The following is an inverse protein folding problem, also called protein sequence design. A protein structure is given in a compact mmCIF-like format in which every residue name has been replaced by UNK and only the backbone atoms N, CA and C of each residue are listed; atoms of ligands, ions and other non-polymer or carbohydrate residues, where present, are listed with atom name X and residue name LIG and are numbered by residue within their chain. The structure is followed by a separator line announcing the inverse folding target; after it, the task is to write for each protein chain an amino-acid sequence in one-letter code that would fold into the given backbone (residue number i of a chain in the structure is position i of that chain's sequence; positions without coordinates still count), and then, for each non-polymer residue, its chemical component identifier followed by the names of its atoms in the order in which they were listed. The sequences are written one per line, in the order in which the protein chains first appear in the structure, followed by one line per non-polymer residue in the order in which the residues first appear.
data_IF_754646599662
#
_entry.id   IF_754646599662
#
_cell.length_a   1.000
_cell.length_b   1.000
_cell.length_c   1.000
_cell.angle_alpha   90.00
_cell.angle_beta   90.00
_cell.angle_gamma   90.00
#
_symmetry.space_group_name_H-M   'P 1'
#
loop_
_entity.id
_entity.type
_entity.pdbx_description
1 polymer ?
#
# COMPACT_ATOMS: atom_id res chain seq x y z
N UNK A 1 22.65 5.01 -5.08
CA UNK A 1 21.78 4.49 -6.32
C UNK A 1 20.49 4.90 -6.93
N UNK A 2 20.00 4.82 -8.09
CA UNK A 2 19.26 5.72 -8.22
C UNK A 2 17.89 4.66 -8.10
N UNK A 3 16.99 4.60 -7.39
CA UNK A 3 15.71 3.62 -6.71
C UNK A 3 15.01 3.11 -8.26
N UNK A 4 15.41 1.87 -8.67
CA UNK A 4 14.12 1.74 -9.68
C UNK A 4 13.08 1.26 -9.09
N UNK A 5 12.04 1.19 -10.32
CA UNK A 5 10.96 0.84 -10.39
C UNK A 5 10.82 -0.70 -9.76
N UNK A 6 11.81 -1.13 -10.26
CA UNK A 6 11.83 -2.94 -9.91
C UNK A 6 12.00 -3.22 -8.64
N UNK A 7 13.31 -2.53 -8.17
CA UNK A 7 13.89 -2.45 -6.64
C UNK A 7 12.40 -1.78 -5.90
N UNK A 8 11.68 -0.83 -6.48
CA UNK A 8 10.70 -0.45 -5.09
C UNK A 8 9.91 -1.22 -5.00
N UNK A 9 9.01 -1.73 -6.36
CA UNK A 9 8.33 -2.80 -6.43
C UNK A 9 7.98 -4.37 -5.27
N UNK A 10 9.59 -4.42 -5.89
CA UNK A 10 10.06 -5.81 -4.76
C UNK A 10 10.26 -5.39 -3.30
N UNK A 11 10.21 -4.22 -3.14
CA UNK A 11 10.34 -3.68 -1.20
C UNK A 11 9.07 -3.19 -1.05
N UNK A 12 7.92 -3.20 -1.75
CA UNK A 12 6.43 -3.10 -1.44
C UNK A 12 5.56 -4.33 -1.37
N UNK A 13 6.49 -5.81 -1.72
CA UNK A 13 5.60 -6.61 -2.21
C UNK A 13 5.55 -6.99 -1.14
N UNK A 14 6.17 -7.42 -0.25
CA UNK A 14 6.00 -8.31 1.20
C UNK A 14 4.82 -7.26 2.36
N UNK A 15 5.56 -5.80 2.55
CA UNK A 15 4.48 -5.26 3.17
C UNK A 15 3.08 -4.92 2.43
N UNK A 16 3.04 -4.83 1.48
CA UNK A 16 1.43 -4.63 1.20
C UNK A 16 0.97 -5.94 1.09
N UNK A 17 1.42 -6.97 1.01
CA UNK A 17 0.67 -8.38 1.15
C UNK A 17 0.37 -8.54 2.68
N UNK A 18 1.00 -7.82 3.81
CA UNK A 18 1.12 -7.98 5.45
C UNK A 18 -0.04 -6.65 5.30
N UNK A 19 0.16 -5.68 4.84
CA UNK A 19 -1.15 -4.59 5.00
C UNK A 19 -2.28 -5.03 4.64
N UNK A 20 -2.53 -5.95 3.58
CA UNK A 20 -3.90 -6.40 2.94
C UNK A 20 -4.38 -7.42 4.32
N UNK A 21 -3.37 -8.56 4.90
CA UNK A 21 -3.64 -9.52 6.10
C UNK A 21 -3.96 -8.71 6.84
N UNK A 22 -3.23 -7.73 7.43
CA UNK A 22 -3.76 -6.83 8.86
C UNK A 22 -5.04 -6.21 8.85
N UNK A 23 -5.07 -5.46 7.58
CA UNK A 23 -6.61 -5.18 7.42
C UNK A 23 -7.48 -6.12 7.01
N UNK A 24 -7.32 -7.18 7.04
CA UNK A 24 -8.80 -7.63 7.34
C UNK A 24 -8.26 -8.66 8.64
N UNK A 25 -7.78 -8.53 9.49
CA UNK A 25 -7.52 -9.26 10.61
C UNK A 25 -7.83 -8.24 11.70
N UNK A 26 -7.55 -7.18 11.28
CA UNK A 26 -8.30 -5.91 12.54
C UNK A 26 -9.68 -5.55 12.26
N UNK A 27 -10.37 -6.10 10.97
CA UNK A 27 -11.55 -5.84 11.51
C UNK A 27 -12.01 -6.79 12.20
N UNK A 28 -11.95 -8.03 12.61
CA UNK A 28 -12.68 -8.83 13.45
C UNK A 28 -11.46 -8.81 14.85
N UNK A 29 -10.51 -8.35 15.10
CA UNK A 29 -9.60 -8.39 15.72
C UNK A 29 -8.73 -7.34 16.55
N UNK A 30 -9.85 -6.74 17.12
CA UNK A 30 -9.08 -5.32 17.48
C UNK A 30 -7.58 -5.54 18.26
N UNK A 31 -7.18 -6.14 18.83
CA UNK A 31 -5.95 -6.46 19.07
C UNK A 31 -4.36 -6.53 18.16
N UNK A 32 -5.55 -6.34 16.53
CA UNK A 32 -3.98 -6.22 15.68
C UNK A 32 -4.06 -5.64 15.19
N UNK A 33 -5.02 -4.45 15.91
CA UNK A 33 -5.04 -2.78 15.04
C UNK A 33 -3.48 -1.90 15.25
N UNK A 34 -3.37 -2.20 16.38
CA UNK A 34 -1.67 -1.51 17.03
C UNK A 34 -0.40 -2.34 15.28
N UNK A 35 -0.85 -3.23 15.07
CA UNK A 35 0.10 -4.29 14.25
C UNK A 35 -0.22 -3.54 12.37
N UNK A 36 -1.40 -3.64 12.88
CA UNK A 36 -1.99 -2.64 11.44
C UNK A 36 -1.45 -1.13 10.96
N UNK A 37 -1.22 -0.49 12.25
CA UNK A 37 -0.98 0.84 12.05
C UNK A 37 0.32 0.76 11.69
N UNK A 38 1.43 -0.36 12.46
CA UNK A 38 2.76 -0.28 12.23
C UNK A 38 3.34 -0.57 10.73
N UNK A 39 2.33 -1.49 9.92
CA UNK A 39 2.24 -2.19 8.66
C UNK A 39 1.95 -0.67 7.23
N UNK A 40 0.59 -0.14 8.00
CA UNK A 40 0.91 1.22 7.22
C UNK A 40 1.84 1.99 7.27
N UNK A 41 2.63 2.54 8.63
CA UNK A 41 3.95 3.02 8.37
C UNK A 41 5.28 2.67 7.48
N UNK A 42 5.15 1.63 7.24
CA UNK A 42 6.42 0.81 6.29
C UNK A 42 5.57 1.16 4.95
N UNK A 43 4.48 0.62 4.61
CA UNK A 43 4.19 0.75 3.43
C UNK A 43 4.41 2.06 2.72
N UNK A 44 4.01 3.22 3.72
CA UNK A 44 4.08 4.63 3.63
C UNK A 44 5.65 5.14 3.35
N UNK A 45 6.45 4.33 4.71
CA UNK A 45 7.52 4.76 4.00
C UNK A 45 8.25 4.73 3.16
N UNK A 46 8.14 3.72 2.36
CA UNK A 46 8.90 3.39 1.08
C UNK A 46 7.97 3.85 0.14
N UNK A 47 6.58 4.38 -0.09
CA UNK A 47 5.77 5.30 -1.22
C UNK A 47 6.50 6.55 -0.73
N UNK A 48 6.55 7.14 0.29
CA UNK A 48 7.43 8.83 0.60
C UNK A 48 8.62 8.69 -0.05
N UNK A 49 9.33 7.52 -0.51
CA UNK A 49 10.58 7.77 -1.58
C UNK A 49 10.59 8.63 -2.65
N UNK A 50 11.71 9.23 -2.72
CA UNK A 50 12.06 10.36 -4.16
C UNK A 50 11.70 9.42 -5.24
N UNK A 51 10.39 10.00 -5.60
CA UNK A 51 10.57 9.29 -7.28
C UNK A 51 11.01 9.83 -8.44
N UNK A 52 11.29 11.40 -8.23
CA UNK A 52 12.08 12.09 -9.44
C UNK A 52 12.70 10.98 -10.41
N UNK A 53 13.43 10.17 -10.17
CA UNK A 53 14.40 9.33 -10.61
C UNK A 53 13.47 8.17 -11.16
N UNK A 54 12.33 8.17 -11.33
CA UNK A 54 11.32 6.90 -11.62
C UNK A 54 10.64 7.21 -13.07
N UNK A 55 10.72 6.68 -14.23
CA UNK A 55 10.19 6.87 -15.30
C UNK A 55 8.81 7.28 -15.40
N UNK A 56 7.98 7.98 -16.01
CA UNK A 56 6.64 8.19 -15.86
C UNK A 56 5.82 6.84 -16.18
N UNK A 57 4.91 6.79 -15.37
CA UNK A 57 4.03 5.79 -16.12
C UNK A 57 3.20 5.47 -14.61
N UNK A 58 2.06 4.33 -14.44
CA UNK A 58 0.96 4.06 -13.77
C UNK A 58 1.87 3.99 -12.25
N UNK A 59 2.87 3.66 -11.90
CA UNK A 59 3.44 3.80 -10.36
C UNK A 59 3.56 5.04 -9.79
N UNK A 60 4.41 6.01 -11.02
CA UNK A 60 4.52 7.43 -10.58
C UNK A 60 3.57 8.56 -10.11
N UNK A 61 2.91 8.18 -10.96
CA UNK A 61 0.97 8.95 -11.43
C UNK A 61 0.20 8.91 -10.48
N UNK A 62 0.58 6.78 -9.58
CA UNK A 62 -0.01 6.34 -8.55
C UNK A 62 -0.03 6.93 -7.45
N UNK A 63 1.23 7.03 -7.26
CA UNK A 63 2.18 6.73 -5.76
C UNK A 63 1.38 8.73 -5.11
N UNK A 64 0.85 9.24 -5.23
CA UNK A 64 0.30 10.42 -4.73
C UNK A 64 -0.81 10.60 -4.13
N UNK A 65 -1.85 9.52 -4.65
CA UNK A 65 -3.00 8.21 -4.60
C UNK A 65 -2.88 7.53 -3.35
N UNK A 66 -1.39 6.63 -3.40
CA UNK A 66 -1.60 5.39 -2.55
C UNK A 66 -1.07 6.44 -1.07
N UNK A 67 -0.34 7.23 -0.71
CA UNK A 67 0.10 8.03 -0.37
C UNK A 67 -1.22 9.04 0.84
N UNK A 68 -1.97 9.22 -0.32
CA UNK A 68 -3.71 9.64 0.58
C UNK A 68 -4.37 8.72 1.21
N UNK A 69 -4.43 7.37 0.69
CA UNK A 69 -5.17 6.75 0.83
C UNK A 69 -4.57 5.90 2.02
N UNK A 70 -3.24 5.74 2.20
CA UNK A 70 -2.62 5.20 3.34
C UNK A 70 -2.73 6.49 4.68
N UNK A 71 -3.26 7.91 4.52
CA UNK A 71 -3.46 8.35 5.51
C UNK A 71 -5.01 8.47 5.97
N UNK A 72 -5.59 8.14 4.79
CA UNK A 72 -7.61 7.82 5.57
C UNK A 72 -6.95 6.88 6.03
N UNK A 73 -6.89 5.52 5.71
CA UNK A 73 -6.47 4.58 6.98
C UNK A 73 -5.77 4.31 7.80
N UNK A 74 -4.53 5.03 7.83
CA UNK A 74 -4.55 5.59 9.65
C UNK A 74 -5.36 6.38 10.47
N UNK A 75 -5.98 7.51 10.02
CA UNK A 75 -7.33 8.44 10.52
C UNK A 75 -8.31 7.30 10.70
N UNK A 76 -8.83 6.31 9.79
CA UNK A 76 -9.88 4.91 10.27
C UNK A 76 -9.51 4.59 11.72
N UNK A 77 -8.09 4.09 11.50
CA UNK A 77 -7.35 3.02 12.34
C UNK A 77 -7.60 4.18 13.94
N UNK A 78 -7.10 4.72 13.64
CA UNK A 78 -6.72 6.05 15.43
C UNK A 78 -8.47 6.11 15.73
N UNK A 79 -8.97 6.59 14.82
CA UNK A 79 -10.82 6.77 15.33
C UNK A 79 -11.57 5.63 15.72
N UNK A 80 -11.04 4.13 15.27
CA UNK A 80 -11.36 3.07 16.17
C UNK A 80 -12.12 2.09 14.68
N UNK A 81 -11.58 2.79 13.74
CA UNK A 81 -12.46 2.44 12.18
C UNK A 81 -11.94 1.23 11.95
N UNK A 82 -11.12 0.44 11.91
CA UNK A 82 -10.89 -0.86 11.11
C UNK A 82 -11.62 -1.35 9.72
N UNK A 83 -12.73 -1.44 9.85
CA UNK A 83 -13.62 -1.83 8.64
C UNK A 83 -13.95 -0.91 7.28
N UNK A 84 -13.66 0.82 8.05
CA UNK A 84 -13.36 1.78 6.93
C UNK A 84 -11.88 1.73 6.91
N UNK A 85 -10.71 1.30 7.64
CA UNK A 85 -9.97 1.21 7.30
C UNK A 85 -9.68 0.39 5.64
N UNK A 86 -10.60 -0.91 6.15
CA UNK A 86 -9.73 -1.63 5.33
C UNK A 86 -10.79 -1.75 3.42
N UNK A 87 -11.89 -0.85 4.04
CA UNK A 87 -12.97 -0.52 2.52
C UNK A 87 -12.36 0.61 2.06
N UNK A 88 -11.18 1.54 2.81
CA UNK A 88 -10.69 1.89 1.86
C UNK A 88 -9.20 1.64 1.32
N UNK A 89 -8.68 0.62 2.10
CA UNK A 89 -7.69 -0.18 1.27
C UNK A 89 -7.98 -0.91 -0.37
N UNK A 90 -9.51 -1.58 0.20
CA UNK A 90 -9.99 -1.98 -1.01
C UNK A 90 -10.74 -1.10 -2.46
N UNK A 91 -10.90 -0.53 -2.08
CA UNK A 91 -11.68 0.52 -3.00
C UNK A 91 -10.83 0.36 -4.76
N UNK A 92 -11.99 0.23 -5.52
CA UNK A 92 -11.28 0.46 -6.83
C UNK A 92 -11.28 0.73 -7.72
N UNK A 93 -11.15 2.31 -7.14
CA UNK A 93 -10.85 3.63 -7.87
C UNK A 93 -9.64 4.16 -7.28
N UNK A 94 -9.25 4.05 -6.46
CA UNK A 94 -8.27 5.03 -5.60
C UNK A 94 -7.35 3.86 -4.81
N UNK A 95 -7.76 2.38 -4.10
CA UNK A 95 -7.10 1.81 -3.16
C UNK A 95 -6.05 0.86 -3.56
N UNK A 96 -5.54 0.02 -3.39
CA UNK A 96 -3.91 -0.82 -3.63
C UNK A 96 -3.92 -1.56 -4.78
N UNK A 97 -5.28 -1.96 -5.31
CA UNK A 97 -5.14 -2.52 -6.16
C UNK A 97 -4.42 -1.51 -7.64
N UNK A 98 -4.74 -0.17 -7.80
CA UNK A 98 -3.94 0.47 -8.91
C UNK A 98 -2.47 0.21 -8.77
N UNK A 99 -1.99 -0.75 -7.51
CA UNK A 99 -0.43 -1.04 -7.39
C UNK A 99 0.14 -1.73 -8.19
N UNK A 100 -1.03 -2.83 -8.17
CA UNK A 100 -0.85 -3.63 -9.41
C UNK A 100 -0.53 -3.54 -11.03
N UNK A 101 -1.42 -2.65 -11.10
CA UNK A 101 -1.00 -1.85 -12.59
C UNK A 101 -0.04 -1.11 -12.48
N UNK A 102 0.47 -0.58 -11.34
CA UNK A 102 1.95 0.04 -11.54
C UNK A 102 3.17 -0.80 -11.75
N UNK A 103 3.16 -2.08 -10.25
CA UNK A 103 3.92 -2.79 -10.48
C UNK A 103 3.49 -3.91 -11.57
N UNK A 104 3.05 -4.19 -12.32
CA UNK A 104 2.73 -4.61 -13.28
C UNK A 104 4.06 -5.43 -14.48
N UNK A 105 4.04 -6.50 -14.36
CA UNK A 105 5.33 -7.33 -15.53
C UNK A 105 6.60 -7.51 -14.00
N UNK A 106 6.68 -7.02 -12.89
CA UNK A 106 7.65 -7.54 -11.82
C UNK A 106 7.39 -9.15 -10.81
N UNK A 107 7.95 -9.33 -10.91
CA UNK A 107 8.00 -10.98 -9.76
C UNK A 107 6.89 -10.13 -8.36
N UNK A 108 5.87 -11.24 -8.55
CA UNK A 108 5.10 -11.23 -7.58
C UNK A 108 3.66 -10.16 -7.39
N UNK A 109 3.59 -9.46 -9.04
CA UNK A 109 2.59 -8.64 -9.26
C UNK A 109 1.89 -8.84 -10.23
N UNK A 110 2.60 -9.79 -10.94
CA UNK A 110 2.06 -10.24 -11.84
C UNK A 110 0.25 -11.43 -11.76
N UNK A 111 -0.79 -11.17 -12.06
CA UNK A 111 -1.63 -11.68 -12.08
C UNK A 111 -1.89 -13.22 -13.01
N UNK A 112 -0.64 -13.82 -13.74
CA UNK A 112 -0.11 -14.62 -14.58
C UNK A 112 1.35 -15.11 -13.32
N UNK A 113 1.22 -16.34 -12.63
CA UNK A 113 2.38 -17.05 -12.16
C UNK A 113 3.13 -17.45 -13.21
#
# INVERSE_FOLDING_TARGET
MADTIEERCERLRQPVTELVAMSMAAVYRSQDVPELVRVIGVVRAILAEDASGLPAGALRDWLPTGQRVLDRMSEAVESGDAAKSYAILTDQQDGFIRLTDGCAGFPGWSVTG
#
